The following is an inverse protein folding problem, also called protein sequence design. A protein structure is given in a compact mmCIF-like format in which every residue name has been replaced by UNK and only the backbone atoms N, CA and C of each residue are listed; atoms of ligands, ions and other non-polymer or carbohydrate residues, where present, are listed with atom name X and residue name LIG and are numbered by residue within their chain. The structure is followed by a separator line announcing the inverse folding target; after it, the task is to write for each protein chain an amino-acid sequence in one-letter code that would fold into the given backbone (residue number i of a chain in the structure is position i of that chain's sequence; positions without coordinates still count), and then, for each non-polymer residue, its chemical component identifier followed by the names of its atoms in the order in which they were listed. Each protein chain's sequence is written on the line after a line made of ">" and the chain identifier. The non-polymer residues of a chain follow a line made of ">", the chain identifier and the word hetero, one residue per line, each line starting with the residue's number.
data_IF_989871179294
#
_entry.id   IF_989871179294
#
_cell.length_a   1.000
_cell.length_b   1.000
_cell.length_c   1.000
_cell.angle_alpha   90.00
_cell.angle_beta   90.00
_cell.angle_gamma   90.00
#
_symmetry.space_group_name_H-M   'P 1'
#
loop_
_entity.id
_entity.type
_entity.pdbx_description
1 polymer ?
#
# COMPACT_ATOMS: atom_id res chain seq x y z
N UNK A 1 40.68 -8.83 -14.31
CA UNK A 1 39.69 -9.47 -14.72
C UNK A 1 38.40 -9.54 -13.28
N UNK A 2 37.20 -9.41 -13.49
CA UNK A 2 35.95 -9.12 -12.08
C UNK A 2 35.88 -10.73 -12.03
N UNK A 3 36.48 -11.05 -10.95
CA UNK A 3 36.21 -12.96 -11.28
C UNK A 3 34.84 -12.77 -10.57
N UNK A 4 33.89 -13.35 -11.36
CA UNK A 4 32.37 -14.09 -11.32
C UNK A 4 32.18 -14.61 -9.74
N UNK A 5 33.34 -15.58 -9.90
CA UNK A 5 33.18 -16.16 -8.56
C UNK A 5 33.47 -15.55 -7.35
N UNK A 6 33.82 -14.64 -7.45
CA UNK A 6 34.04 -13.48 -6.09
C UNK A 6 33.08 -13.02 -5.77
N UNK A 7 32.56 -12.46 -6.76
CA UNK A 7 30.92 -11.52 -6.26
C UNK A 7 29.99 -12.51 -6.27
N UNK A 8 29.60 -13.83 -6.93
CA UNK A 8 28.88 -14.75 -5.71
C UNK A 8 29.03 -14.94 -4.39
N UNK A 9 30.11 -15.27 -4.25
CA UNK A 9 30.37 -14.82 -2.74
C UNK A 9 30.07 -13.48 -2.60
N UNK A 10 30.37 -12.70 -2.68
CA UNK A 10 29.90 -11.68 -1.73
C UNK A 10 28.60 -11.30 -2.21
N UNK A 11 28.06 -11.67 -2.86
CA UNK A 11 26.47 -11.60 -2.77
C UNK A 11 25.52 -12.37 -2.22
N UNK A 12 26.35 -13.49 -1.98
CA UNK A 12 25.88 -14.63 -0.64
C UNK A 12 26.22 -13.91 0.62
N UNK A 13 27.35 -13.46 0.81
CA UNK A 13 27.28 -12.83 2.61
C UNK A 13 26.30 -11.36 2.45
N UNK A 14 26.22 -10.74 1.77
CA UNK A 14 24.73 -9.81 1.40
C UNK A 14 23.60 -10.35 1.54
N UNK A 15 22.97 -11.35 0.51
CA UNK A 15 21.89 -12.38 1.06
C UNK A 15 21.87 -12.67 2.08
N UNK A 16 22.83 -13.22 3.33
CA UNK A 16 22.60 -13.81 4.57
C UNK A 16 22.56 -12.33 5.44
N UNK A 17 22.50 -11.18 5.14
CA UNK A 17 22.44 -9.94 5.59
C UNK A 17 20.93 -9.35 5.58
N UNK A 18 20.15 -9.85 4.57
CA UNK A 18 18.73 -9.70 4.14
C UNK A 18 18.05 -10.61 5.44
N UNK A 19 17.37 -9.70 6.31
CA UNK A 19 16.39 -10.41 7.35
C UNK A 19 15.53 -10.03 6.70
N UNK A 20 14.52 -11.60 6.06
CA UNK A 20 13.22 -11.46 5.99
C UNK A 20 12.10 -11.56 6.53
N UNK A 21 11.24 -10.93 6.85
CA UNK A 21 10.09 -10.86 7.64
C UNK A 21 9.61 -11.98 7.95
N UNK A 22 8.79 -12.75 9.28
CA UNK A 22 8.64 -14.45 9.55
C UNK A 22 7.13 -14.07 8.53
N UNK A 23 6.82 -15.05 8.01
CA UNK A 23 5.08 -15.11 7.88
C UNK A 23 4.20 -14.07 8.35
N UNK A 24 4.50 -14.41 9.79
CA UNK A 24 3.47 -13.72 10.85
C UNK A 24 3.13 -12.20 11.21
N UNK A 25 4.92 -11.38 10.99
CA UNK A 25 4.85 -10.26 10.77
C UNK A 25 4.42 -10.25 9.36
N UNK A 26 4.54 -10.43 8.43
CA UNK A 26 3.96 -9.91 7.13
C UNK A 26 2.38 -9.91 7.12
N UNK A 27 1.98 -10.88 7.75
CA UNK A 27 0.43 -10.97 8.00
C UNK A 27 0.04 -9.68 9.02
N UNK A 28 0.40 -9.31 10.26
CA UNK A 28 0.32 -8.39 10.86
C UNK A 28 0.81 -7.23 9.97
N UNK A 29 1.51 -7.04 9.52
CA UNK A 29 1.79 -5.97 8.80
C UNK A 29 0.43 -5.41 7.16
N UNK A 30 0.60 -6.84 6.40
CA UNK A 30 -0.92 -6.48 5.96
C UNK A 30 -2.40 -6.41 6.47
N UNK A 31 -2.67 -6.70 7.56
CA UNK A 31 -3.91 -6.75 8.69
C UNK A 31 -3.81 -4.96 9.10
N UNK A 32 -2.74 -4.66 9.38
CA UNK A 32 -2.59 -2.86 9.46
C UNK A 32 -3.19 -2.23 8.26
N UNK A 33 -2.12 -2.24 7.33
CA UNK A 33 -2.86 -2.01 5.96
C UNK A 33 -4.12 -2.24 5.57
N UNK A 34 -4.40 -2.85 5.98
CA UNK A 34 -5.96 -3.23 5.34
C UNK A 34 -7.03 -2.46 6.36
N UNK A 35 -6.46 -2.70 7.38
CA UNK A 35 -7.59 -1.33 8.55
C UNK A 35 -7.50 -0.06 7.74
N UNK A 36 -6.50 0.34 7.24
CA UNK A 36 -6.22 1.57 7.12
C UNK A 36 -6.75 2.13 5.42
N UNK A 37 -6.91 1.33 4.82
CA UNK A 37 -7.76 1.07 3.44
C UNK A 37 -9.16 1.16 3.91
N UNK A 38 -9.77 0.18 4.83
CA UNK A 38 -11.12 0.04 5.13
C UNK A 38 -11.32 1.72 5.64
N UNK A 39 -10.58 2.07 6.19
CA UNK A 39 -10.63 3.78 7.15
C UNK A 39 -11.14 4.71 5.75
N UNK A 40 -9.60 4.43 5.18
CA UNK A 40 -10.17 5.25 3.89
C UNK A 40 -10.63 5.47 3.31
N UNK A 41 -11.55 4.48 2.94
CA UNK A 41 -12.59 3.64 1.63
C UNK A 41 -14.07 4.30 2.00
N UNK A 42 -14.26 4.53 3.99
CA UNK A 42 -15.65 5.25 4.01
C UNK A 42 -15.28 6.65 4.34
N UNK A 43 -14.39 7.09 4.35
CA UNK A 43 -13.90 8.08 3.94
C UNK A 43 -14.47 9.02 2.57
N UNK A 44 -13.73 8.03 1.54
CA UNK A 44 -14.43 8.62 0.36
C UNK A 44 -15.78 8.23 0.05
N UNK A 45 -16.24 6.97 0.47
CA UNK A 45 -17.74 6.70 0.22
C UNK A 45 -19.18 7.82 1.11
N UNK A 46 -18.43 9.02 2.04
CA UNK A 46 -19.21 9.66 2.71
C UNK A 46 -18.63 10.74 1.62
N UNK A 47 -17.49 11.42 1.21
CA UNK A 47 -16.93 12.63 0.62
C UNK A 47 -17.92 12.26 -1.16
N UNK A 48 -18.07 11.26 -1.39
CA UNK A 48 -18.86 10.99 -2.63
C UNK A 48 -20.86 11.12 -2.92
N UNK A 49 -20.93 10.72 -1.53
CA UNK A 49 -22.22 11.22 -1.36
C UNK A 49 -22.39 12.62 -1.32
N UNK A 50 -21.35 13.80 -0.57
CA UNK A 50 -21.64 14.88 -0.28
C UNK A 50 -21.03 15.76 -1.59
N UNK A 51 -20.36 14.95 -2.37
CA UNK A 51 -20.28 15.68 -3.88
C UNK A 51 -21.17 15.52 -4.64
N UNK A 52 -21.86 13.95 -4.82
CA UNK A 52 -23.00 14.01 -5.14
C UNK A 52 -24.21 15.20 -4.89
N UNK A 53 -24.38 15.55 -4.04
CA UNK A 53 -25.84 16.39 -3.43
C UNK A 53 -25.09 17.63 -4.00
N UNK A 54 -23.89 18.13 -3.72
CA UNK A 54 -23.55 19.44 -4.08
C UNK A 54 -23.79 19.39 -5.89
N UNK A 55 -23.60 18.51 -6.27
CA UNK A 55 -23.57 18.50 -8.21
C UNK A 55 -25.21 17.86 -8.80
N UNK A 56 -25.91 17.52 -7.85
CA UNK A 56 -27.56 17.35 -7.87
C UNK A 56 -28.07 19.31 -7.60
N UNK A 57 -27.92 19.20 -6.61
CA UNK A 57 -28.25 21.20 -6.09
C UNK A 57 -27.48 22.10 -7.53
N UNK A 58 -26.47 21.90 -8.05
CA UNK A 58 -25.91 22.77 -9.18
C UNK A 58 -26.68 22.19 -10.25
N UNK A 59 -26.96 21.38 -10.75
CA UNK A 59 -28.08 21.04 -11.62
C UNK A 59 -29.02 21.22 -11.99
N UNK A 60 -29.66 21.40 -10.51
CA UNK A 60 -30.66 22.03 -9.97
C UNK A 60 -31.69 23.33 -10.51
N UNK A 61 -30.07 23.98 -9.42
CA UNK A 61 -30.35 25.52 -10.02
C UNK A 61 -29.90 26.52 -11.33
N UNK A 62 -29.02 25.01 -12.33
CA UNK A 62 -28.80 25.60 -13.75
C UNK A 62 -29.68 25.16 -14.30
N UNK A 63 -30.82 24.58 -14.13
CA UNK A 63 -32.17 24.29 -15.16
C UNK A 63 -33.49 25.01 -14.38
#
# INVERSE_FOLDING_TARGET
>A
MKNPLKFIQDVKQEAFKVTWPTGKETLQGALMVVAMAIIASLFFLLLDQVLKFFLELILKVSL
#
